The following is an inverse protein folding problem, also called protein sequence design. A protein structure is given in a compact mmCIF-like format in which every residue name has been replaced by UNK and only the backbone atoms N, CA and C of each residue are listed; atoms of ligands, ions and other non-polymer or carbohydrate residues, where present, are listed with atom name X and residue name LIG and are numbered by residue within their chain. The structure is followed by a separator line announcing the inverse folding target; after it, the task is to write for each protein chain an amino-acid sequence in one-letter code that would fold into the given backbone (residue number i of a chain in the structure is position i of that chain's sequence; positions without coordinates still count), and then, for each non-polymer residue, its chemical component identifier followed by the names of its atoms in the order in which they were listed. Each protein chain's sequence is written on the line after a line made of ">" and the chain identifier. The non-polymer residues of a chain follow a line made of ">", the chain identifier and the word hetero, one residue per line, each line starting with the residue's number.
data_IF_941117059289
#
_entry.id   IF_941117059289
#
_cell.length_a   1.000
_cell.length_b   1.000
_cell.length_c   1.000
_cell.angle_alpha   90.00
_cell.angle_beta   90.00
_cell.angle_gamma   90.00
#
_symmetry.space_group_name_H-M   'P 1'
#
loop_
_entity.id
_entity.type
_entity.pdbx_description
1 polymer ?
#
# COMPACT_ATOMS: atom_id res chain seq x y z
N UNK A 1 -12.92 14.96 -27.10
CA UNK A 1 -13.29 15.34 -26.51
C UNK A 1 -12.62 15.21 -25.57
N UNK A 2 -12.82 15.25 -26.11
CA UNK A 2 -12.63 15.41 -25.28
C UNK A 2 -12.21 15.96 -24.38
N UNK A 3 -11.75 16.36 -23.85
CA UNK A 3 -10.83 17.00 -23.36
C UNK A 3 -11.73 17.68 -21.80
N UNK A 4 -12.15 17.98 -22.70
CA UNK A 4 -13.26 18.80 -22.56
C UNK A 4 -13.99 17.77 -21.07
N UNK A 5 -14.36 16.94 -21.58
CA UNK A 5 -15.47 16.38 -21.01
C UNK A 5 -14.81 15.93 -19.58
N UNK A 6 -13.92 15.85 -19.77
CA UNK A 6 -13.65 15.04 -18.63
C UNK A 6 -13.10 15.73 -17.82
N UNK A 7 -12.50 16.90 -17.51
CA UNK A 7 -12.39 17.91 -17.26
C UNK A 7 -13.20 17.96 -16.13
N UNK A 8 -14.19 18.13 -16.90
CA UNK A 8 -14.95 18.75 -15.81
C UNK A 8 -15.32 18.22 -14.77
N UNK A 9 -14.82 17.47 -14.82
CA UNK A 9 -15.44 16.92 -14.31
C UNK A 9 -15.64 16.32 -12.63
N UNK A 10 -15.70 16.86 -12.94
CA UNK A 10 -16.13 16.65 -11.43
C UNK A 10 -15.22 15.81 -11.03
N UNK A 11 -14.57 15.52 -11.29
CA UNK A 11 -13.55 15.32 -10.55
C UNK A 11 -13.13 15.57 -9.49
N UNK A 12 -13.82 17.28 -9.22
CA UNK A 12 -13.64 17.97 -7.84
C UNK A 12 -14.68 17.41 -7.08
N UNK A 13 -15.17 16.66 -7.71
CA UNK A 13 -16.40 16.73 -6.59
C UNK A 13 -15.74 15.27 -6.03
N UNK A 14 -14.93 14.36 -6.36
CA UNK A 14 -14.26 13.34 -5.43
C UNK A 14 -13.40 13.42 -4.60
N UNK A 15 -13.30 14.36 -3.63
CA UNK A 15 -12.37 14.58 -2.82
C UNK A 15 -11.98 13.37 -2.63
N UNK A 16 -12.95 12.32 -2.14
CA UNK A 16 -13.19 11.15 -1.42
C UNK A 16 -12.06 10.17 -1.94
N UNK A 17 -12.06 10.25 -3.45
CA UNK A 17 -11.72 9.24 -4.50
C UNK A 17 -10.07 9.54 -4.39
N UNK A 18 -8.93 8.52 -4.70
CA UNK A 18 -8.15 8.54 -4.58
C UNK A 18 -7.59 9.26 -6.12
N UNK A 19 -6.30 10.13 -6.22
CA UNK A 19 -6.01 10.51 -7.32
C UNK A 19 -5.44 8.93 -8.18
N UNK A 20 -5.21 9.44 -10.06
CA UNK A 20 -4.86 8.07 -10.48
C UNK A 20 -4.10 7.47 -10.10
N UNK A 21 -2.91 8.44 -9.43
CA UNK A 21 -1.28 7.91 -9.09
C UNK A 21 -1.46 6.92 -7.67
N UNK A 22 -2.47 7.57 -6.95
CA UNK A 22 -2.86 6.91 -5.33
C UNK A 22 -3.03 5.65 -6.23
N UNK A 23 -4.35 5.93 -6.94
CA UNK A 23 -4.96 4.11 -7.09
C UNK A 23 -3.87 3.59 -7.86
N UNK A 24 -3.21 3.99 -8.43
CA UNK A 24 -2.17 3.00 -8.86
C UNK A 24 -1.35 2.17 -8.35
N UNK A 25 -0.84 3.13 -6.89
CA UNK A 25 -0.57 2.68 -6.11
C UNK A 25 -1.17 1.35 -5.53
N UNK A 26 -2.09 2.12 -4.93
CA UNK A 26 -3.25 0.50 -4.90
C UNK A 26 -2.55 -0.48 -4.82
N UNK A 27 -3.30 -0.58 -6.44
CA UNK A 27 -3.25 -1.69 -7.13
C UNK A 27 -1.89 -2.34 -6.94
N UNK A 28 -0.99 -1.36 -7.37
CA UNK A 28 0.48 -1.89 -7.30
C UNK A 28 0.78 -2.95 -5.53
N UNK A 29 0.46 -2.28 -5.05
CA UNK A 29 0.71 -2.67 -3.64
C UNK A 29 -0.52 -4.11 -3.68
N UNK A 30 -1.46 -4.23 -4.05
CA UNK A 30 -2.20 -5.17 -3.81
C UNK A 30 -1.70 -6.44 -5.16
N UNK A 31 -1.24 -5.81 -5.93
CA UNK A 31 -0.40 -6.87 -6.74
C UNK A 31 0.72 -7.65 -6.64
N UNK A 32 1.28 -6.79 -5.63
CA UNK A 32 2.27 -7.41 -5.65
C UNK A 32 2.24 -8.25 -4.11
N UNK A 33 1.47 -8.20 -3.27
CA UNK A 33 1.10 -8.72 -1.81
C UNK A 33 0.09 -10.49 -2.85
N UNK A 34 -0.27 -10.01 -3.53
CA UNK A 34 -1.10 -11.25 -4.33
C UNK A 34 -0.77 -12.50 -4.89
N UNK A 35 0.67 -11.60 -4.95
CA UNK A 35 1.87 -12.77 -5.71
C UNK A 35 2.68 -13.50 -4.48
N UNK A 36 2.72 -13.23 -3.63
CA UNK A 36 3.21 -13.56 -2.42
C UNK A 36 2.56 -14.61 -1.51
N UNK A 37 1.07 -14.47 -1.46
CA UNK A 37 0.22 -15.09 -0.59
C UNK A 37 0.16 -16.31 -1.28
N UNK A 38 -0.77 -17.36 -0.41
CA UNK A 38 -1.28 -18.42 -0.60
C UNK A 38 -2.95 -18.43 -0.63
N UNK A 39 -3.68 -17.25 -0.15
CA UNK A 39 -5.19 -16.60 0.12
C UNK A 39 -5.30 -15.21 -0.82
N UNK A 40 -4.74 -15.40 -2.47
CA UNK A 40 -4.98 -14.06 -2.60
C UNK A 40 -6.34 -13.42 -2.80
N UNK A 41 -7.42 -14.10 -2.54
CA UNK A 41 -8.69 -13.22 -2.80
C UNK A 41 -9.18 -12.74 -1.17
N UNK A 42 -7.64 -12.87 -0.58
CA UNK A 42 -8.00 -12.32 0.94
C UNK A 42 -7.21 -11.06 1.41
N UNK A 43 -6.59 -10.31 0.27
CA UNK A 43 -6.02 -9.50 0.22
C UNK A 43 -6.64 -8.13 0.15
N UNK A 44 -6.51 -7.38 1.07
CA UNK A 44 -6.92 -5.80 1.02
C UNK A 44 -6.49 -4.88 1.67
N UNK A 45 -6.55 -3.81 0.77
CA UNK A 45 -5.43 -2.95 1.17
C UNK A 45 -5.86 -1.57 1.75
N UNK A 46 -5.85 -1.34 2.78
CA UNK A 46 -6.49 -0.01 3.35
C UNK A 46 -5.77 1.39 2.92
N UNK A 47 -6.06 2.46 3.02
CA UNK A 47 -5.42 3.53 3.09
C UNK A 47 -5.01 4.83 4.02
N UNK A 48 -4.68 4.67 4.81
CA UNK A 48 -4.70 5.69 6.20
C UNK A 48 -3.50 7.04 5.85
N UNK A 49 -3.68 8.14 6.71
CA UNK A 49 -2.70 9.45 6.39
C UNK A 49 -1.99 9.72 7.81
N UNK A 50 -1.14 9.92 7.88
CA UNK A 50 -0.54 10.32 8.96
C UNK A 50 -0.14 11.65 8.77
N UNK A 51 0.95 12.47 10.05
CA UNK A 51 1.45 13.62 10.22
C UNK A 51 2.64 13.40 8.47
N UNK A 52 3.08 12.35 8.13
CA UNK A 52 4.37 12.61 7.31
C UNK A 52 3.78 11.83 5.77
N UNK A 53 2.85 11.13 5.86
CA UNK A 53 1.78 10.83 4.37
C UNK A 53 1.24 10.31 4.62
N UNK A 54 1.01 9.31 3.27
CA UNK A 54 0.04 8.30 3.34
C UNK A 54 0.50 6.95 3.68
N UNK A 55 -0.26 5.79 4.45
CA UNK A 55 0.17 4.42 4.60
C UNK A 55 -1.00 3.83 3.95
N UNK A 56 -0.12 2.81 3.06
CA UNK A 56 -0.63 1.69 2.84
C UNK A 56 -1.03 0.52 3.56
N UNK A 57 -2.20 -0.16 4.29
CA UNK A 57 -2.20 -0.82 5.49
C UNK A 57 -3.00 -2.00 4.82
N UNK A 58 -1.83 -3.22 4.74
CA UNK A 58 -2.19 -4.92 3.84
C UNK A 58 -2.41 -5.69 4.93
N UNK A 59 -3.80 -6.25 4.59
CA UNK A 59 -4.72 -7.15 5.53
C UNK A 59 -4.42 -8.62 4.17
N UNK A 60 -4.03 -9.37 5.16
CA UNK A 60 -4.33 -11.04 4.23
C UNK A 60 -4.40 -11.90 5.18
N UNK A 61 -5.08 -13.16 4.94
CA UNK A 61 -5.10 -14.64 5.81
C UNK A 61 -4.21 -14.35 6.93
N UNK A 62 -4.61 -15.15 8.07
CA UNK A 62 -3.80 -14.73 9.03
C UNK A 62 -2.69 -16.11 8.29
N UNK A 63 -2.75 -16.97 7.74
CA UNK A 63 -1.31 -17.87 7.56
C UNK A 63 -0.43 -17.43 6.64
N UNK A 64 -0.59 -16.45 5.88
CA UNK A 64 -0.43 -15.64 4.91
C UNK A 64 0.98 -14.29 5.15
N UNK A 65 0.51 -14.25 7.00
CA UNK A 65 1.40 -12.85 7.44
C UNK A 65 2.93 -13.36 7.54
N UNK A 66 3.07 -14.49 8.29
CA UNK A 66 4.87 -14.52 7.77
C UNK A 66 5.02 -14.80 6.42
N UNK A 67 4.41 -15.43 5.61
CA UNK A 67 5.02 -14.82 4.28
C UNK A 67 5.23 -13.38 3.65
N UNK A 68 3.98 -12.60 4.52
CA UNK A 68 4.33 -10.93 3.50
C UNK A 68 5.99 -10.69 4.56
N UNK A 69 5.79 -10.90 5.66
CA UNK A 69 6.72 -9.99 6.77
C UNK A 69 7.66 -10.85 6.14
N UNK A 70 8.09 -12.10 5.91
CA UNK A 70 9.54 -12.89 5.57
C UNK A 70 10.58 -13.16 6.55
N UNK A 71 11.15 -13.83 6.05
CA UNK A 71 12.20 -14.20 6.89
C UNK A 71 12.70 -12.41 7.74
N UNK A 72 12.80 -12.33 9.31
CA UNK A 72 14.19 -11.34 9.81
C UNK A 72 12.76 -9.99 8.23
N UNK A 73 11.81 -9.63 8.40
CA UNK A 73 11.03 -8.71 7.87
C UNK A 73 11.68 -8.57 6.07
N UNK A 74 12.20 -9.50 5.77
CA UNK A 74 12.76 -8.95 4.46
C UNK A 74 11.66 -9.15 3.23
N UNK A 75 11.10 -9.67 3.47
CA UNK A 75 9.33 -9.34 2.76
C UNK A 75 8.96 -7.73 2.48
N UNK A 76 8.55 -8.26 3.73
CA UNK A 76 8.41 -6.57 4.16
C UNK A 76 8.83 -5.52 3.28
N UNK A 77 10.17 -5.47 3.73
CA UNK A 77 10.96 -4.40 3.39
C UNK A 77 11.07 -4.55 2.53
N UNK A 78 11.26 -5.19 1.36
CA UNK A 78 11.35 -4.99 -0.08
C UNK A 78 10.25 -4.85 -0.81
N UNK A 79 8.97 -5.07 -0.13
CA UNK A 79 7.61 -4.30 -0.40
C UNK A 79 7.86 -2.65 -0.40
N UNK A 80 8.20 -2.18 0.83
CA UNK A 80 8.31 -0.80 1.17
C UNK A 80 9.12 -0.38 0.39
N UNK A 81 10.33 -0.60 -0.32
CA UNK A 81 11.35 -0.27 -1.22
C UNK A 81 10.38 -0.05 -2.58
N UNK A 82 9.69 -1.07 -3.02
CA UNK A 82 9.42 -1.48 -4.25
C UNK A 82 8.17 -0.16 -4.67
N UNK A 83 7.38 -0.15 -3.37
CA UNK A 83 6.70 0.97 -3.66
C UNK A 83 7.07 2.69 -3.45
N UNK A 84 7.69 2.49 -2.37
CA UNK A 84 8.65 4.01 -2.41
C UNK A 84 9.03 4.28 -3.61
N UNK A 85 9.83 3.82 -4.27
CA UNK A 85 9.89 3.71 -5.65
C UNK A 85 9.38 4.07 -6.72
N UNK A 86 8.11 3.56 -6.55
CA UNK A 86 7.33 3.31 -7.40
C UNK A 86 6.79 5.32 -7.37
N UNK A 87 6.25 5.60 -5.63
CA UNK A 87 5.81 6.62 -5.03
C UNK A 87 6.75 8.18 -5.59
N UNK A 88 8.31 8.17 -5.96
CA UNK A 88 8.87 8.55 -6.13
C UNK A 88 8.31 9.40 -6.96
N UNK A 89 8.05 8.99 -8.18
CA UNK A 89 7.46 9.93 -9.30
C UNK A 89 6.42 10.88 -8.99
N UNK A 90 5.73 10.50 -8.36
CA UNK A 90 4.29 11.49 -7.36
C UNK A 90 4.97 12.40 -6.27
N UNK A 91 5.64 12.25 -5.84
CA UNK A 91 6.50 13.27 -4.75
C UNK A 91 5.36 12.69 -3.32
N UNK A 92 4.72 11.68 -3.27
CA UNK A 92 4.43 11.73 -1.91
C UNK A 92 5.09 10.49 -1.28
N UNK A 93 4.81 10.80 -0.27
CA UNK A 93 5.25 10.11 1.08
C UNK A 93 4.96 8.78 1.64
N UNK A 94 5.02 7.69 1.24
CA UNK A 94 4.18 6.27 1.13
C UNK A 94 4.93 5.54 2.16
N UNK A 95 4.10 5.31 3.06
CA UNK A 95 5.05 3.70 3.97
C UNK A 95 3.38 2.16 3.45
N UNK A 96 4.07 1.11 3.94
CA UNK A 96 3.20 -0.03 3.64
C UNK A 96 3.69 -0.84 4.54
N UNK A 97 2.82 -1.00 5.54
CA UNK A 97 2.36 -2.05 6.73
C UNK A 97 0.99 -2.74 6.57
N UNK A 98 1.61 -3.74 7.31
CA UNK A 98 1.36 -5.46 7.52
C UNK A 98 0.64 -4.94 8.69
N UNK A 99 -0.89 -5.40 8.58
CA UNK A 99 -1.46 -5.03 9.51
C UNK A 99 -1.79 -6.64 10.03
N UNK A 100 -1.89 -6.91 10.93
CA UNK A 100 -2.42 -8.17 11.66
C UNK A 100 -3.74 -7.60 13.22
N UNK A 101 -3.97 -8.76 13.65
CA UNK A 101 -5.40 -8.72 14.59
C UNK A 101 -4.75 -7.80 15.74
N UNK A 102 -3.29 -7.61 16.09
CA UNK A 102 -3.20 -6.26 17.30
C UNK A 102 -2.76 -5.11 16.54
N UNK A 103 -3.24 -5.46 15.31
CA UNK A 103 -2.86 -3.92 14.66
C UNK A 103 -1.80 -3.65 13.91
N UNK A 104 -0.59 -2.95 13.31
CA UNK A 104 -0.01 -2.68 11.80
C UNK A 104 1.54 -4.12 13.03
N UNK A 105 1.83 -3.97 11.58
CA UNK A 105 3.05 -5.12 12.31
C UNK A 105 4.15 -4.05 11.96
N UNK A 106 4.66 -3.65 13.53
CA UNK A 106 5.36 -2.54 13.55
C UNK A 106 7.04 -3.13 13.61
N UNK A 107 6.65 -4.31 14.59
CA UNK A 107 8.00 -5.26 14.97
C UNK A 107 9.17 -5.04 13.54
N UNK A 108 8.22 -5.52 12.78
CA UNK A 108 9.53 -6.17 11.69
C UNK A 108 10.62 -5.01 11.21
N UNK A 109 9.48 -4.03 11.26
CA UNK A 109 10.49 -2.85 10.85
C UNK A 109 11.15 -2.14 11.50
N UNK A 110 10.43 -2.24 12.53
CA UNK A 110 11.34 -1.77 13.93
C UNK A 110 12.55 -2.24 13.63
N UNK A 111 12.81 -3.46 13.67
CA UNK A 111 14.22 -3.63 13.75
C UNK A 111 14.91 -3.45 12.86
N UNK A 112 14.68 -2.95 12.51
CA UNK A 112 15.91 -2.55 11.84
C UNK A 112 15.85 -1.97 12.82
N UNK A 113 16.27 -1.32 13.02
CA UNK A 113 16.46 -0.65 13.57
C UNK A 113 17.38 -1.03 13.40
N UNK A 114 17.34 -0.98 13.24
CA UNK A 114 17.95 -1.11 13.64
C UNK A 114 18.53 -1.21 12.81
#
# INVERSE_FOLDING_TARGET
>A
MSAEEFQAHPVELNYDAPSEDEARLIELVGFLVQGIVAHPHEVEVEEFFDDIGTVYGVRVHPEDIGRVIGKEGRVASALRHVVKAAATKTGAHVTVEILTEDGPEIVAEATPVN
#
